data_IF_435276942244
#
_entry.id   IF_435276942244
#
_cell.length_a   1.000
_cell.length_b   1.000
_cell.length_c   1.000
_cell.angle_alpha   90.00
_cell.angle_beta   90.00
_cell.angle_gamma   90.00
#
_symmetry.space_group_name_H-M   'P 1'
#
loop_
_entity.id
_entity.type
_entity.pdbx_description
1 polymer ?
#
# COMPACT_ATOMS: atom_id res chain seq x y z
N UNK A 1 17.82 14.45 0.52
CA UNK A 1 18.80 13.35 -0.29
C UNK A 1 18.03 11.66 0.51
N UNK A 2 18.33 11.11 -0.88
CA UNK A 2 18.53 9.79 0.22
C UNK A 2 19.54 8.84 0.45
N UNK A 3 19.21 8.51 1.84
CA UNK A 3 20.66 7.74 2.18
C UNK A 3 20.27 5.98 1.79
N UNK A 4 19.82 5.73 1.14
CA UNK A 4 19.57 4.67 0.32
C UNK A 4 18.85 4.76 -1.38
N UNK A 5 19.14 3.31 -1.75
CA UNK A 5 18.31 3.23 -3.42
C UNK A 5 18.03 1.87 -3.88
N UNK A 6 17.10 1.51 -4.04
CA UNK A 6 16.42 0.35 -4.48
C UNK A 6 17.09 -0.35 -5.49
N UNK A 7 17.24 -1.11 -5.60
CA UNK A 7 17.94 -1.79 -6.63
C UNK A 7 16.67 -3.04 -7.80
N UNK A 8 15.86 -3.53 -6.51
CA UNK A 8 14.71 -4.41 -7.13
C UNK A 8 13.97 -4.29 -6.52
N UNK A 9 12.29 -4.22 -6.85
CA UNK A 9 11.18 -4.25 -6.69
C UNK A 9 10.30 -5.36 -7.09
N UNK A 10 9.80 -6.56 -6.23
CA UNK A 10 9.18 -7.47 -6.25
C UNK A 10 7.76 -7.47 -5.86
N UNK A 11 6.70 -7.32 -6.63
CA UNK A 11 5.59 -6.74 -6.44
C UNK A 11 4.65 -7.95 -6.72
N UNK A 12 3.54 -8.62 -5.30
CA UNK A 12 2.86 -9.48 -5.46
C UNK A 12 1.55 -9.15 -5.04
N UNK A 13 0.33 -10.31 -5.90
CA UNK A 13 -1.00 -9.75 -5.52
C UNK A 13 -1.65 -8.55 -6.30
N UNK A 14 -2.06 -7.14 -4.85
CA UNK A 14 -3.23 -6.64 -5.98
C UNK A 14 -2.52 -5.46 -6.93
N UNK A 15 -2.42 -5.80 -8.29
CA UNK A 15 -2.01 -5.33 -9.05
C UNK A 15 -2.59 -3.52 -9.60
N UNK A 16 -3.68 -2.74 -8.88
CA UNK A 16 -3.15 -1.65 -8.78
C UNK A 16 -3.08 -0.69 -7.76
N UNK A 17 -2.65 -1.90 -6.69
CA UNK A 17 -1.92 -1.35 -5.61
C UNK A 17 -0.25 -0.98 -5.87
N UNK A 18 0.10 -2.27 -6.11
CA UNK A 18 1.16 -2.61 -6.91
C UNK A 18 1.94 -1.68 -8.00
N UNK A 19 0.91 -1.01 -8.71
CA UNK A 19 1.48 -0.22 -9.71
C UNK A 19 1.85 1.38 -9.10
N UNK A 20 0.71 1.59 -8.10
CA UNK A 20 1.06 3.30 -7.38
C UNK A 20 2.41 2.68 -6.65
N UNK A 21 2.63 1.84 -5.50
CA UNK A 21 3.73 1.88 -4.85
C UNK A 21 5.15 1.59 -5.95
N UNK A 22 5.12 1.19 -7.35
CA UNK A 22 6.23 1.41 -8.53
C UNK A 22 6.64 2.75 -8.41
N UNK A 23 5.12 3.44 -8.86
CA UNK A 23 5.76 4.47 -9.72
C UNK A 23 5.93 5.71 -8.33
N UNK A 24 5.25 5.23 -6.90
CA UNK A 24 5.84 6.16 -5.85
C UNK A 24 7.57 6.01 -5.50
N UNK A 25 8.06 4.64 -5.59
CA UNK A 25 9.01 4.67 -4.91
C UNK A 25 10.67 4.90 -5.87
N UNK A 26 9.92 4.67 -6.99
CA UNK A 26 10.97 5.05 -8.45
C UNK A 26 11.84 6.14 -8.10
N UNK A 27 12.04 6.92 -7.62
CA UNK A 27 12.96 8.09 -7.59
C UNK A 27 13.73 7.75 -6.70
N UNK A 28 13.74 6.23 -5.65
CA UNK A 28 14.85 5.66 -4.99
C UNK A 28 15.39 4.64 -6.24
N UNK A 29 15.40 4.48 -7.32
CA UNK A 29 15.92 3.64 -8.00
C UNK A 29 17.68 3.94 -7.44
N UNK A 30 18.37 3.04 -7.37
CA UNK A 30 19.82 2.48 -7.91
C UNK A 30 20.46 3.98 -8.19
N UNK A 31 21.30 4.48 -7.36
CA UNK A 31 21.77 5.72 -7.70
C UNK A 31 23.22 5.12 -6.96
N UNK A 32 24.47 5.37 -8.12
CA UNK A 32 25.92 5.65 -7.49
C UNK A 32 26.58 6.00 -5.99
N UNK A 33 25.67 7.27 -6.19
CA UNK A 33 25.51 7.75 -5.03
C UNK A 33 25.66 7.75 -3.40
N UNK A 34 24.47 6.52 -3.60
CA UNK A 34 24.30 5.78 -1.94
C UNK A 34 24.66 4.49 -1.87
N UNK A 35 25.04 4.15 -0.33
CA UNK A 35 26.03 3.56 -0.19
C UNK A 35 24.90 2.37 0.68
N UNK A 36 23.90 2.52 0.54
CA UNK A 36 22.50 1.04 1.60
C UNK A 36 22.12 0.87 -0.65
N UNK A 37 21.70 -0.26 -0.40
CA UNK A 37 21.14 -0.51 -1.79
C UNK A 37 20.24 -1.90 -1.32
N UNK A 38 19.09 -1.58 -1.42
CA UNK A 38 17.80 -2.41 -0.79
C UNK A 38 17.41 -3.34 -2.24
N UNK A 39 17.20 -4.55 -1.62
CA UNK A 39 15.89 -5.35 -2.51
C UNK A 39 14.48 -5.06 -2.17
N UNK A 40 13.95 -4.80 -3.10
CA UNK A 40 12.04 -5.07 -1.68
C UNK A 40 11.14 -6.07 -2.34
N UNK A 41 10.60 -6.83 -1.59
CA UNK A 41 9.43 -7.82 -2.04
C UNK A 41 8.47 -7.37 -1.62
N UNK A 42 7.55 -7.23 -2.26
CA UNK A 42 6.14 -6.26 -1.57
C UNK A 42 4.86 -6.86 -1.74
N UNK A 43 4.02 -6.94 -0.52
CA UNK A 43 2.86 -7.94 -0.96
C UNK A 43 1.55 -7.07 -0.33
N UNK A 44 0.76 -6.52 -1.51
CA UNK A 44 -0.63 -6.29 -0.95
C UNK A 44 -1.88 -6.64 -1.16
N UNK A 45 -2.50 -6.42 -0.18
CA UNK A 45 -3.70 -6.72 -0.19
C UNK A 45 -4.89 -5.93 0.41
N UNK A 46 -6.26 -6.14 -0.69
CA UNK A 46 -7.36 -5.15 -0.28
C UNK A 46 -8.93 -5.90 -0.09
N UNK A 47 -9.50 -5.27 0.99
CA UNK A 47 -10.72 -6.57 1.60
C UNK A 47 -11.74 -5.12 2.15
N UNK A 48 -13.25 -5.56 1.93
CA UNK A 48 -14.18 -5.10 2.19
C UNK A 48 -14.87 -5.49 3.06
N UNK A 49 -15.41 -5.34 3.93
CA UNK A 49 -16.31 -5.57 5.00
C UNK A 49 -17.65 -4.81 5.09
N UNK A 50 -18.75 -5.32 5.32
CA UNK A 50 -20.02 -4.52 5.65
C UNK A 50 -20.05 -4.20 6.93
N UNK A 51 -19.42 -3.06 7.76
CA UNK A 51 -19.49 -2.25 8.93
C UNK A 51 -20.97 -2.37 9.45
N UNK A 52 -21.94 -1.74 9.24
CA UNK A 52 -23.51 -1.66 9.78
C UNK A 52 -24.41 -1.98 8.31
N UNK A 53 -25.92 -2.52 8.71
CA UNK A 53 -26.78 -2.72 8.06
C UNK A 53 -27.80 -1.82 8.13
N UNK A 54 -28.77 -1.38 7.21
CA UNK A 54 -30.10 -0.87 7.43
C UNK A 54 -31.15 -1.78 7.88
N UNK A 55 -32.62 -1.04 8.43
CA UNK A 55 -33.43 -1.82 8.88
C UNK A 55 -33.68 -3.02 7.96
N UNK A 56 -33.45 -3.00 6.80
CA UNK A 56 -33.81 -3.84 5.35
C UNK A 56 -32.65 -4.84 5.14
N UNK A 57 -31.54 -4.89 6.09
CA UNK A 57 -30.56 -5.78 5.99
C UNK A 57 -29.90 -5.77 4.95
N UNK A 58 -30.24 -4.38 4.51
CA UNK A 58 -28.94 -4.03 3.02
C UNK A 58 -27.70 -3.41 3.76
N UNK A 59 -26.32 -3.55 3.21
CA UNK A 59 -25.37 -2.72 3.72
C UNK A 59 -25.51 -0.75 3.54
N UNK A 60 -24.97 -0.70 4.99
CA UNK A 60 -25.44 1.31 5.18
C UNK A 60 -23.64 1.23 5.31
N UNK A 61 -23.36 0.96 5.60
CA UNK A 61 -21.67 1.27 5.79
C UNK A 61 -20.38 0.15 5.56
N UNK A 62 -19.68 0.57 4.74
CA UNK A 62 -18.59 -0.34 4.30
C UNK A 62 -16.94 0.10 5.71
N UNK A 63 -16.38 -1.13 5.70
CA UNK A 63 -14.90 -1.05 6.17
C UNK A 63 -13.83 -1.39 4.69
N UNK A 64 -13.37 -0.42 4.38
CA UNK A 64 -12.39 -0.67 3.23
C UNK A 64 -11.01 -1.05 3.78
N UNK A 65 -9.94 -2.02 3.50
CA UNK A 65 -8.65 -1.93 4.65
C UNK A 65 -7.76 -2.58 3.51
N UNK A 66 -6.78 -1.80 3.30
CA UNK A 66 -5.79 -2.05 2.68
C UNK A 66 -4.89 -2.78 3.45
N UNK A 67 -3.59 -3.38 3.11
CA UNK A 67 -2.94 -4.25 3.95
C UNK A 67 -1.44 -4.25 3.16
N UNK A 68 -0.23 -3.87 3.68
CA UNK A 68 0.67 -4.06 2.80
C UNK A 68 2.13 -4.50 3.74
N UNK A 69 2.56 -5.97 3.18
CA UNK A 69 3.97 -6.48 3.69
C UNK A 69 4.76 -6.32 2.77
N UNK A 70 6.14 -5.54 3.43
CA UNK A 70 7.15 -5.50 2.81
C UNK A 70 8.13 -6.30 3.51
N UNK A 71 9.02 -6.80 2.70
CA UNK A 71 10.11 -7.84 3.22
C UNK A 71 11.52 -7.00 2.47
N UNK A 72 11.94 -6.19 3.35
CA UNK A 72 13.66 -5.28 2.79
C UNK A 72 14.58 -6.06 3.25
N UNK A 73 15.89 -6.82 1.86
CA UNK A 73 17.12 -7.68 1.42
C UNK A 73 17.94 -6.50 1.07
N UNK A 74 19.03 -6.80 1.86
CA UNK A 74 20.30 -5.98 1.93
C UNK A 74 21.36 -7.41 2.19
N UNK A 75 21.88 -7.23 0.77
CA UNK A 75 23.27 -8.61 0.16
C UNK A 75 22.45 -9.86 0.29
N UNK A 76 21.10 -10.18 -0.09
CA UNK A 76 20.63 -11.60 -0.15
C UNK A 76 20.12 -12.00 1.24
N UNK A 77 20.21 -10.67 2.25
CA UNK A 77 19.49 -10.95 3.90
C UNK A 77 18.10 -10.26 4.15
N UNK A 78 17.39 -10.70 4.50
CA UNK A 78 16.36 -9.90 5.16
C UNK A 78 16.78 -9.34 6.53
N UNK A 79 16.70 -7.88 6.18
CA UNK A 79 16.70 -6.91 6.93
C UNK A 79 15.82 -6.51 7.65
N UNK A 80 14.45 -6.64 7.19
CA UNK A 80 13.57 -5.95 7.97
C UNK A 80 12.06 -6.53 7.26
N UNK A 81 11.29 -6.74 8.25
CA UNK A 81 9.78 -7.24 7.55
C UNK A 81 8.58 -6.44 8.12
N UNK A 82 8.33 -5.93 7.48
CA UNK A 82 7.10 -5.25 8.23
C UNK A 82 5.88 -4.97 7.79
N UNK A 83 4.63 -4.88 8.35
CA UNK A 83 3.28 -4.92 8.07
C UNK A 83 2.83 -3.28 7.83
N UNK A 84 2.00 -3.01 7.02
CA UNK A 84 1.37 -1.37 7.00
C UNK A 84 -0.36 -1.83 7.29
N UNK A 85 -1.12 -1.37 7.72
CA UNK A 85 -2.40 -1.41 7.44
C UNK A 85 -3.09 -0.10 7.48
N UNK A 86 -3.92 0.16 6.65
CA UNK A 86 -4.73 1.37 7.35
C UNK A 86 -6.53 1.00 6.50
N UNK A 87 -7.63 1.61 7.15
CA UNK A 87 -8.71 1.39 6.83
C UNK A 87 -9.10 2.43 6.83
N UNK A 88 -10.70 2.54 6.34
CA UNK A 88 -11.65 3.90 5.94
C UNK A 88 -12.92 3.70 5.97
N UNK A 89 -13.92 4.57 6.64
CA UNK A 89 -15.33 3.74 6.23
C UNK A 89 -15.78 4.63 5.67
N UNK A 90 -17.02 4.22 4.89
CA UNK A 90 -17.63 4.68 3.73
C UNK A 90 -19.41 4.16 3.38
N UNK A 91 -19.81 5.28 3.04
CA UNK A 91 -21.23 4.93 3.37
C UNK A 91 -21.41 4.39 1.50
N UNK A 92 -22.42 3.21 1.66
CA UNK A 92 -23.00 2.65 0.59
C UNK A 92 -23.71 3.73 -0.29
N UNK A 93 -23.96 3.52 -1.45
CA UNK A 93 -24.51 4.61 -2.55
C UNK A 93 -25.61 3.78 -3.29
N UNK A 94 -26.74 4.04 -3.41
CA UNK A 94 -27.77 3.36 -4.69
C UNK A 94 -26.81 3.16 -6.28
N UNK A 95 -25.77 4.58 -6.92
CA UNK A 95 -25.63 3.89 -7.66
C UNK A 95 -24.05 3.35 -7.83
N UNK A 96 -24.15 2.11 -8.58
CA UNK A 96 -22.90 1.29 -8.04
C UNK A 96 -21.42 2.01 -9.08
N UNK A 97 -21.98 2.70 -9.83
CA UNK A 97 -20.52 3.43 -10.75
C UNK A 97 -20.23 4.36 -9.70
N UNK A 98 -20.86 5.07 -8.76
CA UNK A 98 -20.28 6.08 -7.84
C UNK A 98 -19.65 5.56 -7.04
N UNK A 99 -20.33 4.34 -6.48
CA UNK A 99 -19.83 3.82 -5.17
C UNK A 99 -18.48 3.38 -5.70
N UNK A 100 -18.61 2.71 -6.68
CA UNK A 100 -16.94 2.14 -7.17
C UNK A 100 -15.79 3.21 -7.19
N UNK A 101 -16.24 4.32 -7.96
CA UNK A 101 -15.62 5.32 -8.25
C UNK A 101 -15.00 5.24 -6.62
N UNK A 102 -16.07 6.17 -5.53
CA UNK A 102 -15.71 6.33 -4.37
C UNK A 102 -14.61 5.68 -3.55
N UNK A 103 -14.73 4.10 -3.87
CA UNK A 103 -13.63 3.01 -2.87
C UNK A 103 -12.61 2.97 -3.73
N UNK A 104 -12.70 3.14 -4.90
CA UNK A 104 -11.15 3.64 -5.93
C UNK A 104 -10.41 4.72 -4.93
N UNK A 105 -11.10 5.65 -5.14
CA UNK A 105 -10.37 6.92 -4.60
C UNK A 105 -10.07 6.86 -2.96
N UNK A 106 -10.77 6.07 -2.75
CA UNK A 106 -10.51 5.94 -1.38
C UNK A 106 -9.33 4.73 -0.60
N UNK A 107 -8.96 4.03 -1.28
CA UNK A 107 -8.12 2.53 -1.64
C UNK A 107 -6.54 3.35 -1.88
N UNK A 108 -7.14 4.38 -3.10
CA UNK A 108 -5.93 5.27 -3.62
C UNK A 108 -5.39 5.85 -2.31
N UNK A 109 -6.04 6.61 -1.83
CA UNK A 109 -5.60 7.60 -0.43
C UNK A 109 -4.93 6.60 0.91
N UNK A 110 -5.44 5.40 0.69
CA UNK A 110 -4.88 4.67 2.24
C UNK A 110 -3.66 3.93 1.77
N UNK A 111 -3.45 3.96 0.58
CA UNK A 111 -2.15 3.89 -0.38
C UNK A 111 -0.80 4.32 -0.07
N UNK A 112 -1.58 5.83 -0.13
CA UNK A 112 -0.46 7.18 0.07
C UNK A 112 -0.07 7.32 1.76
N UNK A 113 -0.33 6.71 2.16
CA UNK A 113 -0.75 6.58 3.62
C UNK A 113 0.70 6.31 3.32
N UNK A 114 0.24 4.91 3.19
CA UNK A 114 1.36 3.43 3.74
C UNK A 114 2.72 4.32 3.14
N UNK A 115 2.66 4.08 2.03
CA UNK A 115 3.56 4.50 0.93
C UNK A 115 4.75 5.59 1.71
N UNK A 116 4.08 6.73 2.29
CA UNK A 116 4.70 7.39 3.20
C UNK A 116 5.42 6.90 4.24
N UNK A 117 4.35 5.63 5.07
CA UNK A 117 5.00 5.09 6.26
C UNK A 117 6.14 3.96 5.38
N UNK A 118 6.33 3.71 4.72
CA UNK A 118 7.28 2.56 4.19
C UNK A 118 8.49 3.51 3.79
N UNK A 119 8.39 5.08 3.64
CA UNK A 119 9.46 5.54 3.13
C UNK A 119 10.25 6.06 4.10
N UNK A 120 9.34 6.18 4.88
CA UNK A 120 9.97 6.67 6.42
C UNK A 120 10.75 5.13 7.11
N UNK A 121 10.07 3.89 7.11
CA UNK A 121 10.48 2.94 7.69
C UNK A 121 11.81 2.60 6.86
N UNK A 122 11.72 2.70 5.69
CA UNK A 122 13.32 2.58 4.69
C UNK A 122 14.21 3.56 5.24
N UNK A 123 14.02 4.85 5.47
CA UNK A 123 15.21 5.56 6.17
C UNK A 123 15.49 5.66 7.71
N UNK A 124 14.99 4.99 8.21
CA UNK A 124 15.13 4.65 9.52
C UNK A 124 16.16 3.41 9.24
N UNK A 125 16.16 2.50 8.35
CA UNK A 125 17.11 1.40 8.62
C UNK A 125 18.59 1.66 8.52
#
# INVERSE_FOLDING_TARGET
>A
NSIFSINKIELLEEKNINTKIKSSLKIYKKNDNTKKFYDLSISSKRSKNILSKDSNGDPKIFLLNVSIEIDVIENNTSKSKKSFNKSANYKNRSNKFELKKYENRTASNLVDKIIEEIIVHLQSL
#
